data_IF_509710487816
#
_entry.id   IF_509710487816
#
_cell.length_a   1.000
_cell.length_b   1.000
_cell.length_c   1.000
_cell.angle_alpha   90.00
_cell.angle_beta   90.00
_cell.angle_gamma   90.00
#
_symmetry.space_group_name_H-M   'P 1'
#
loop_
_entity.id
_entity.type
_entity.pdbx_description
1 polymer ?
#
# COMPACT_ATOMS: atom_id res chain seq x y z
N UNK A 1 44.07 -0.07 75.81
CA UNK A 1 44.29 -0.21 74.45
C UNK A 1 42.87 -0.27 73.91
N UNK A 2 42.66 0.77 72.85
CA UNK A 2 41.08 0.53 72.18
C UNK A 2 41.47 0.10 70.94
N UNK A 3 40.51 -0.66 70.66
CA UNK A 3 40.24 -1.54 69.45
C UNK A 3 39.71 -0.31 68.14
N UNK A 4 39.91 -0.51 66.91
CA UNK A 4 39.71 0.15 66.29
C UNK A 4 39.07 -0.77 65.22
N UNK A 5 37.69 -1.01 65.32
CA UNK A 5 37.14 -1.53 64.25
C UNK A 5 36.73 -0.97 62.76
N UNK A 6 37.08 -1.22 61.77
CA UNK A 6 37.32 -0.58 60.29
C UNK A 6 36.59 -1.56 59.54
N UNK A 7 35.32 -0.47 59.49
CA UNK A 7 33.98 -1.14 58.55
C UNK A 7 34.61 -0.66 56.98
N UNK A 8 34.75 -1.54 55.97
CA UNK A 8 34.45 -1.94 54.81
C UNK A 8 33.46 -1.57 53.99
N UNK A 9 33.31 -0.60 54.01
CA UNK A 9 31.99 -0.14 53.04
C UNK A 9 32.66 -0.87 51.77
N UNK A 10 31.95 -1.64 51.11
CA UNK A 10 32.06 -1.93 49.84
C UNK A 10 30.75 -1.30 48.70
N UNK A 11 31.50 -0.62 48.10
CA UNK A 11 30.83 0.12 47.43
C UNK A 11 30.33 -0.63 45.43
N UNK A 12 29.43 -1.70 46.04
CA UNK A 12 29.38 -2.26 44.28
C UNK A 12 28.33 -1.48 43.46
N UNK A 13 28.99 -0.67 43.05
CA UNK A 13 29.40 -0.29 41.14
C UNK A 13 28.30 -1.10 40.50
N UNK A 14 27.07 -1.45 39.98
CA UNK A 14 26.10 -1.64 39.62
C UNK A 14 26.25 -1.40 38.17
N UNK A 15 26.92 -1.79 37.18
CA UNK A 15 26.56 -1.49 35.99
C UNK A 15 25.40 -1.70 35.51
N UNK A 16 24.55 -1.02 35.23
CA UNK A 16 22.89 -1.20 34.49
C UNK A 16 23.53 -0.99 33.25
N UNK A 17 23.54 -2.34 32.64
CA UNK A 17 23.56 -2.51 31.25
C UNK A 17 21.98 -1.87 30.94
N UNK A 18 21.86 -0.64 30.22
CA UNK A 18 20.80 -0.70 29.45
C UNK A 18 20.63 -1.39 28.34
N UNK A 19 19.68 -2.44 28.21
CA UNK A 19 19.41 -3.20 27.30
C UNK A 19 18.98 -2.24 26.08
N UNK A 20 19.26 -2.69 24.93
CA UNK A 20 19.26 -1.97 23.52
C UNK A 20 17.78 -1.92 23.42
N UNK A 21 17.09 -0.45 23.14
CA UNK A 21 15.93 -0.59 22.82
C UNK A 21 15.19 -1.30 21.83
N UNK A 22 14.21 -2.21 22.08
CA UNK A 22 13.08 -3.02 21.35
C UNK A 22 12.29 -2.66 20.84
N UNK A 23 11.42 -2.43 19.44
CA UNK A 23 10.71 -1.97 18.50
C UNK A 23 9.98 -2.75 18.27
N UNK A 24 9.62 -3.69 18.46
CA UNK A 24 9.03 -5.38 17.84
C UNK A 24 7.33 -4.73 18.23
N UNK A 25 6.50 -3.28 18.33
CA UNK A 25 5.13 -3.52 18.50
C UNK A 25 5.09 -3.00 17.16
N UNK A 26 3.92 -3.40 16.40
CA UNK A 26 3.44 -3.35 15.07
C UNK A 26 3.02 -1.76 14.80
N UNK A 27 3.53 -0.93 13.85
CA UNK A 27 2.75 0.42 13.30
C UNK A 27 2.33 0.00 11.82
N UNK A 28 2.61 1.13 11.36
CA UNK A 28 2.16 1.12 9.70
C UNK A 28 1.18 0.33 9.33
N UNK A 29 0.09 -0.13 10.38
CA UNK A 29 -0.91 -1.06 9.98
C UNK A 29 -1.89 -0.32 8.38
N UNK A 30 -2.24 -1.26 7.80
CA UNK A 30 -2.64 -1.23 6.45
C UNK A 30 -3.07 -2.07 5.77
N UNK A 31 -4.45 -2.27 5.53
CA UNK A 31 -5.17 -3.47 4.41
C UNK A 31 -5.36 -2.80 3.01
N UNK A 32 -5.40 -3.83 2.03
CA UNK A 32 -5.93 -4.10 0.22
C UNK A 32 -6.17 -5.39 0.58
N UNK A 33 -7.42 -4.88 -0.90
CA UNK A 33 -7.87 -6.37 -1.44
C UNK A 33 -6.91 -7.27 -1.71
N UNK A 34 -7.14 -8.78 -1.47
CA UNK A 34 -5.92 -9.44 -1.88
C UNK A 34 -6.50 -9.95 -3.54
N UNK A 35 -6.74 -11.05 -3.95
CA UNK A 35 -6.88 -11.30 -5.33
C UNK A 35 -8.64 -11.29 -5.67
N UNK A 36 -9.39 -10.82 -4.59
CA UNK A 36 -10.72 -10.41 -4.64
C UNK A 36 -11.00 -9.74 -3.78
N UNK A 37 -12.22 -9.12 -3.59
CA UNK A 37 -13.16 -8.29 -2.74
C UNK A 37 -13.12 -8.93 -1.20
N UNK A 38 -13.51 -10.16 -1.46
CA UNK A 38 -13.04 -10.98 0.08
C UNK A 38 -11.69 -11.41 0.22
N UNK A 39 -10.76 -11.30 0.15
CA UNK A 39 -9.87 -11.63 1.00
C UNK A 39 -9.46 -10.09 0.73
N UNK A 40 -8.36 -9.83 2.12
CA UNK A 40 -7.96 -9.10 3.10
C UNK A 40 -6.32 -9.00 3.32
N UNK A 41 -5.69 -8.50 2.86
CA UNK A 41 -4.07 -8.05 2.88
C UNK A 41 -3.72 -7.35 4.35
N UNK A 42 -3.73 -7.22 5.35
CA UNK A 42 -3.32 -7.04 6.39
C UNK A 42 -1.80 -6.86 6.23
N UNK A 43 -1.23 -5.99 6.29
CA UNK A 43 0.19 -5.68 6.30
C UNK A 43 0.91 -4.49 7.54
N UNK A 44 1.55 -5.06 7.86
CA UNK A 44 2.73 -4.07 8.97
C UNK A 44 3.96 -4.14 8.77
N UNK A 45 4.55 -3.23 9.73
CA UNK A 45 6.03 -2.94 9.78
C UNK A 45 6.85 -3.41 11.65
N UNK A 46 7.91 -3.73 11.98
CA UNK A 46 8.33 -3.64 13.62
C UNK A 46 10.11 -3.39 12.76
N UNK A 47 10.11 -3.04 13.98
CA UNK A 47 12.01 -2.66 13.38
C UNK A 47 12.94 -3.62 14.08
N UNK A 48 12.43 -4.60 14.51
CA UNK A 48 12.97 -5.88 14.97
C UNK A 48 12.17 -7.10 14.61
N UNK A 49 12.92 -8.17 14.51
CA UNK A 49 12.43 -9.36 14.32
C UNK A 49 11.32 -9.90 15.03
N UNK A 50 10.16 -10.59 14.52
CA UNK A 50 9.71 -11.40 15.40
C UNK A 50 9.14 -13.08 14.88
N UNK A 51 9.02 -13.66 15.99
CA UNK A 51 9.36 -15.35 16.18
C UNK A 51 7.90 -15.17 14.67
N UNK A 52 7.42 -14.51 14.67
CA UNK A 52 5.92 -14.80 13.86
C UNK A 52 4.80 -13.70 13.15
N UNK A 53 4.18 -13.41 12.16
CA UNK A 53 2.84 -12.95 12.13
C UNK A 53 1.69 -13.36 12.02
N UNK A 54 0.81 -12.58 12.72
CA UNK A 54 -0.08 -13.32 13.37
C UNK A 54 -1.33 -12.01 13.04
N UNK A 55 -2.15 -12.88 12.64
CA UNK A 55 -3.61 -11.56 12.64
C UNK A 55 -4.55 -12.55 13.22
N UNK A 56 -5.04 -12.14 14.34
CA UNK A 56 -6.84 -12.80 14.71
C UNK A 56 -7.33 -11.34 14.45
N UNK A 57 -8.44 -11.69 14.27
CA UNK A 57 -9.50 -11.21 13.65
C UNK A 57 -11.31 -11.95 13.70
N UNK A 58 -12.10 -11.41 13.75
CA UNK A 58 -13.11 -12.23 12.98
C UNK A 58 -14.64 -10.82 13.31
N UNK A 59 -16.14 -11.85 13.42
CA UNK A 59 -17.10 -11.08 13.61
C UNK A 59 -17.53 -11.09 15.01
N UNK A 60 -17.77 -10.04 15.73
CA UNK A 60 -18.12 -10.08 17.14
C UNK A 60 -17.09 -10.59 18.09
N UNK A 61 -15.96 -10.47 17.66
CA UNK A 61 -14.70 -10.47 18.31
C UNK A 61 -13.49 -11.36 17.46
N UNK A 62 -12.43 -11.38 18.14
CA UNK A 62 -11.39 -12.17 17.66
C UNK A 62 -11.38 -13.95 17.81
N UNK A 63 -12.07 -14.27 16.55
CA UNK A 63 -12.28 -15.77 16.71
C UNK A 63 -11.84 -16.66 15.86
N UNK A 64 -11.21 -15.60 15.03
CA UNK A 64 -10.12 -16.83 14.03
C UNK A 64 -8.87 -16.12 14.50
N UNK A 65 -7.81 -16.93 13.69
CA UNK A 65 -5.91 -16.61 13.50
C UNK A 65 -5.78 -16.65 12.34
N UNK A 66 -4.65 -16.17 11.54
CA UNK A 66 -4.12 -16.35 10.56
C UNK A 66 -2.77 -16.32 10.80
N UNK A 67 -1.82 -16.90 10.14
CA UNK A 67 0.06 -16.71 10.08
C UNK A 67 -0.15 -16.56 8.78
N UNK A 68 1.27 -15.19 8.77
CA UNK A 68 1.53 -15.01 7.63
C UNK A 68 3.17 -15.17 7.91
N UNK A 69 3.41 -14.26 6.52
CA UNK A 69 5.17 -14.24 6.06
C UNK A 69 5.94 -12.86 7.17
N UNK A 70 6.72 -12.87 6.98
CA UNK A 70 7.58 -11.46 7.40
C UNK A 70 9.01 -11.36 6.18
N UNK A 71 9.22 -10.23 6.09
CA UNK A 71 10.51 -9.92 4.56
C UNK A 71 10.97 -8.69 5.09
N UNK A 72 12.67 -9.21 5.69
CA UNK A 72 13.03 -7.57 5.82
C UNK A 72 13.11 -6.60 4.71
N UNK A 73 13.25 -5.60 4.57
CA UNK A 73 13.13 -4.45 3.52
C UNK A 73 14.55 -3.32 4.58
N UNK A 74 15.22 -3.10 3.61
CA UNK A 74 16.68 -2.40 3.74
C UNK A 74 16.35 -1.76 2.27
N UNK A 75 16.15 0.18 3.30
CA UNK A 75 16.15 1.08 2.48
C UNK A 75 17.66 1.39 1.87
N UNK A 76 18.02 1.85 0.67
CA UNK A 76 18.72 2.22 -0.35
C UNK A 76 19.44 3.59 0.57
N UNK A 77 19.13 4.10 0.99
CA UNK A 77 19.69 5.39 1.99
C UNK A 77 21.26 5.18 2.91
N UNK A 78 21.62 6.31 3.25
CA UNK A 78 23.53 5.97 3.63
C UNK A 78 23.05 4.71 4.92
N UNK A 79 22.33 5.30 5.99
CA UNK A 79 22.22 4.68 7.05
C UNK A 79 21.06 3.14 6.77
N UNK A 80 21.21 2.80 5.32
CA UNK A 80 20.73 1.46 5.29
C UNK A 80 19.91 0.61 6.38
N UNK A 81 18.55 1.46 7.00
CA UNK A 81 17.63 1.62 7.48
C UNK A 81 16.84 0.32 7.39
N UNK A 82 16.93 -0.57 8.22
CA UNK A 82 15.68 -1.90 8.01
C UNK A 82 14.48 -1.93 9.07
N UNK A 83 13.68 -2.45 8.40
CA UNK A 83 12.42 -3.12 9.32
C UNK A 83 11.93 -4.49 8.23
N UNK A 84 11.18 -5.09 9.29
CA UNK A 84 10.32 -6.32 8.34
C UNK A 84 9.13 -5.66 8.80
N UNK A 85 8.76 -6.09 7.27
CA UNK A 85 7.30 -5.97 6.51
C UNK A 85 6.76 -7.24 6.95
N UNK A 86 5.44 -7.48 7.25
CA UNK A 86 4.98 -8.72 7.78
C UNK A 86 3.09 -8.84 7.00
N UNK A 87 3.12 -9.61 6.05
CA UNK A 87 2.16 -9.68 5.30
C UNK A 87 1.14 -10.91 5.69
N UNK A 88 -0.47 -10.82 5.99
CA UNK A 88 -0.99 -11.76 6.27
C UNK A 88 -2.57 -11.84 5.29
N UNK A 89 -2.84 -12.66 4.87
CA UNK A 89 -3.64 -12.61 4.04
C UNK A 89 -4.79 -13.25 4.59
N UNK A 90 -5.88 -12.65 5.14
CA UNK A 90 -7.55 -13.11 5.22
C UNK A 90 -8.30 -13.54 4.06
N UNK A 91 -8.71 -14.66 3.96
CA UNK A 91 -9.60 -15.49 2.78
C UNK A 91 -10.50 -15.35 3.20
N UNK A 92 -12.02 -15.92 1.98
CA UNK A 92 -13.39 -16.21 2.31
C UNK A 92 -13.60 -15.61 3.34
N UNK A 93 -13.59 -14.59 3.55
CA UNK A 93 -14.27 -13.62 4.32
C UNK A 93 -15.82 -13.47 4.25
N UNK A 94 -16.57 -13.42 5.15
CA UNK A 94 -17.86 -13.26 4.80
C UNK A 94 -18.23 -11.90 4.48
N UNK A 95 -19.42 -11.80 3.17
CA UNK A 95 -19.86 -10.53 2.69
C UNK A 95 -20.48 -9.79 3.39
N UNK A 96 -20.39 -8.63 3.25
CA UNK A 96 -21.15 -7.33 3.92
C UNK A 96 -21.27 -7.79 5.95
N UNK A 97 -20.26 -7.55 5.86
CA UNK A 97 -19.46 -8.30 7.73
C UNK A 97 -18.92 -7.07 8.36
N UNK A 98 -18.73 -6.70 8.87
CA UNK A 98 -17.71 -5.77 10.15
C UNK A 98 -17.12 -7.18 10.65
N UNK A 99 -15.71 -7.03 10.20
CA UNK A 99 -14.46 -7.86 10.81
C UNK A 99 -14.36 -6.73 12.13
N UNK A 100 -13.36 -7.18 13.14
CA UNK A 100 -12.52 -6.51 14.03
C UNK A 100 -11.14 -7.74 14.01
N UNK A 101 -10.18 -6.76 13.90
CA UNK A 101 -8.81 -7.79 13.99
C UNK A 101 -7.86 -6.82 15.16
N UNK A 102 -6.47 -7.08 14.94
CA UNK A 102 -5.40 -6.41 14.99
C UNK A 102 -3.84 -7.81 14.81
N UNK A 103 -2.88 -7.16 14.38
CA UNK A 103 -2.07 -7.68 14.34
C UNK A 103 -0.58 -7.75 15.42
N UNK A 104 0.43 -8.71 15.22
CA UNK A 104 1.78 -9.18 15.85
C UNK A 104 2.06 -10.20 16.04
N UNK A 105 2.79 -10.53 16.92
CA UNK A 105 2.96 -11.54 17.68
C UNK A 105 3.06 -11.56 19.50
N UNK A 106 3.51 -12.52 19.81
CA UNK A 106 4.18 -12.68 21.16
C UNK A 106 4.70 -11.58 21.97
N UNK A 107 5.32 -11.44 21.07
CA UNK A 107 6.39 -9.99 21.16
C UNK A 107 5.78 -8.87 21.46
N UNK A 108 4.23 -8.26 21.31
CA UNK A 108 3.78 -7.24 20.92
C UNK A 108 2.88 -7.13 19.50
N UNK A 109 1.51 -6.67 19.94
CA UNK A 109 0.40 -6.60 19.41
C UNK A 109 -0.12 -5.13 19.29
N UNK A 110 -0.50 -4.65 17.69
CA UNK A 110 -1.24 -3.46 17.61
C UNK A 110 -2.47 -2.98 18.48
N UNK A 111 -3.18 -2.25 18.35
CA UNK A 111 -4.40 -2.00 18.50
C UNK A 111 -5.47 -2.49 18.00
N UNK A 112 -6.53 -2.59 18.75
CA UNK A 112 -7.65 -3.50 17.75
C UNK A 112 -8.01 -1.79 16.32
N UNK A 113 -8.32 -2.66 15.07
CA UNK A 113 -8.81 -2.61 14.14
C UNK A 113 -10.00 -2.49 13.68
N UNK A 114 -10.82 -2.11 12.69
CA UNK A 114 -11.94 -3.15 12.02
C UNK A 114 -12.01 -2.42 10.48
N UNK A 115 -12.42 -3.72 9.89
CA UNK A 115 -13.05 -3.21 8.49
C UNK A 115 -14.50 -3.84 8.16
N UNK A 116 -15.06 -3.62 6.81
CA UNK A 116 -16.11 -3.89 6.37
C UNK A 116 -16.01 -4.69 5.25
N UNK A 117 -16.00 -5.83 5.06
CA UNK A 117 -16.20 -6.57 3.42
C UNK A 117 -17.46 -5.84 2.52
N UNK A 118 -16.95 -6.33 1.45
CA UNK A 118 -18.40 -5.67 0.50
C UNK A 118 -19.19 -6.74 0.21
N UNK A 119 -20.58 -6.05 0.09
CA UNK A 119 -21.54 -7.50 -0.38
C UNK A 119 -21.38 -7.96 -1.22
N UNK A 120 -22.00 -9.04 -1.25
CA UNK A 120 -21.91 -10.15 -2.59
C UNK A 120 -22.68 -10.00 -3.45
N UNK A 121 -23.09 -8.72 -4.15
CA UNK A 121 -24.17 -8.47 -5.43
C UNK A 121 -23.54 -7.48 -6.08
N UNK A 122 -24.10 -7.45 -7.61
CA UNK A 122 -23.35 -6.81 -9.00
C UNK A 122 -24.15 -5.76 -8.26
N UNK A 123 -25.49 -5.59 -7.62
CA UNK A 123 -26.48 -4.52 -7.84
C UNK A 123 -25.60 -3.13 -6.83
N UNK A 124 -24.62 -3.19 -5.98
CA UNK A 124 -23.70 -2.78 -5.49
C UNK A 124 -22.84 -1.19 -5.51
N UNK A 125 -23.51 -0.02 -5.15
CA UNK A 125 -22.73 1.42 -6.06
C UNK A 125 -21.67 1.16 -4.27
N UNK A 126 -20.31 1.12 -4.94
CA UNK A 126 -19.33 1.61 -3.89
C UNK A 126 -18.99 2.92 -3.98
N UNK A 127 -19.14 3.20 -2.76
CA UNK A 127 -18.19 4.66 -2.38
C UNK A 127 -16.71 4.67 -2.31
N UNK A 128 -15.96 4.98 -3.50
CA UNK A 128 -14.72 5.23 -4.03
C UNK A 128 -14.23 6.64 -3.45
N UNK A 129 -12.83 6.31 -2.85
CA UNK A 129 -11.82 7.78 -2.63
C UNK A 129 -10.70 7.94 -3.33
N UNK A 130 -10.66 8.96 -4.08
CA UNK A 130 -9.89 8.53 -5.62
C UNK A 130 -8.99 9.90 -5.18
N UNK A 131 -7.95 9.50 -4.71
CA UNK A 131 -6.63 10.91 -5.00
C UNK A 131 -5.13 10.62 -5.29
N UNK A 132 -3.99 11.45 -5.48
CA UNK A 132 -2.96 11.16 -5.34
C UNK A 132 -1.94 12.67 -5.30
N UNK A 133 -1.23 12.51 -4.99
CA UNK A 133 -0.07 13.61 -4.18
C UNK A 133 -0.29 14.13 -3.37
N UNK A 134 -0.58 13.03 -1.86
CA UNK A 134 -1.04 13.29 -0.77
C UNK A 134 0.34 14.25 -0.16
N UNK A 135 1.37 13.97 0.05
CA UNK A 135 2.66 13.89 0.82
C UNK A 135 2.35 14.03 2.03
N UNK A 136 3.36 13.68 2.95
CA UNK A 136 3.80 13.44 4.48
C UNK A 136 3.40 15.27 4.87
N UNK A 137 4.09 15.85 4.41
CA UNK A 137 4.18 17.12 4.84
C UNK A 137 2.46 18.03 3.71
N UNK A 138 1.84 18.83 3.96
CA UNK A 138 1.06 19.32 3.12
C UNK A 138 0.30 18.94 3.05
N UNK A 139 -0.27 17.78 3.65
CA UNK A 139 -1.59 16.90 3.48
C UNK A 139 -2.91 17.50 3.92
N UNK A 140 -3.53 18.66 2.76
CA UNK A 140 -4.69 19.33 3.28
C UNK A 140 -5.53 18.62 3.38
N UNK A 141 -5.44 17.36 2.73
CA UNK A 141 -7.07 16.33 2.87
C UNK A 141 -7.10 15.28 3.97
N UNK A 142 -6.10 15.27 4.27
CA UNK A 142 -5.44 14.53 5.64
C UNK A 142 -6.89 14.30 6.43
N UNK A 143 -6.86 15.49 7.27
CA UNK A 143 -7.72 15.45 8.53
C UNK A 143 -9.36 14.81 7.65
N UNK A 144 -9.58 15.36 6.56
CA UNK A 144 -11.05 14.96 6.10
C UNK A 144 -10.97 13.47 5.92
N UNK A 145 -10.13 12.91 5.26
CA UNK A 145 -10.23 11.59 4.64
C UNK A 145 -10.22 10.85 6.50
N UNK A 146 -9.31 11.22 7.20
CA UNK A 146 -9.04 10.71 8.59
C UNK A 146 -10.84 10.57 9.36
N UNK A 147 -11.28 11.31 9.05
CA UNK A 147 -12.30 11.71 9.89
C UNK A 147 -13.99 10.59 9.18
N UNK A 148 -14.06 10.74 7.31
CA UNK A 148 -14.71 10.49 6.78
C UNK A 148 -14.22 8.83 6.64
N UNK A 149 -13.27 8.53 6.94
CA UNK A 149 -13.10 6.66 6.91
C UNK A 149 -13.48 6.69 7.79
N UNK A 150 -13.09 7.22 9.13
CA UNK A 150 -13.65 6.27 10.51
C UNK A 150 -15.09 6.36 10.71
N UNK A 151 -15.99 7.56 9.60
CA UNK A 151 -17.46 7.41 9.57
C UNK A 151 -18.12 6.59 8.71
N UNK A 152 -17.11 5.53 8.14
CA UNK A 152 -17.86 4.32 7.46
C UNK A 152 -18.49 5.03 6.42
N UNK A 153 -17.83 6.32 5.48
CA UNK A 153 -18.32 6.68 4.06
C UNK A 153 -18.04 6.10 3.29
N UNK A 154 -17.13 5.48 3.34
CA UNK A 154 -16.02 4.73 1.94
C UNK A 154 -15.78 3.31 2.02
N UNK A 155 -15.79 2.88 0.84
CA UNK A 155 -15.69 1.25 0.70
C UNK A 155 -14.23 0.92 0.45
N UNK A 156 -13.38 1.13 -0.38
CA UNK A 156 -11.76 1.21 -0.56
C UNK A 156 -11.55 2.97 -0.75
N UNK A 157 -9.92 2.89 -0.83
CA UNK A 157 -9.20 3.90 -1.41
C UNK A 157 -8.57 3.83 -2.47
N UNK A 158 -8.49 4.68 -3.68
CA UNK A 158 -7.91 4.43 -4.81
C UNK A 158 -6.29 5.60 -4.29
N UNK A 159 -5.40 5.55 -3.62
CA UNK A 159 -4.76 5.80 -4.08
C UNK A 159 -3.31 6.24 -5.32
N UNK A 160 -3.21 7.27 -5.90
CA UNK A 160 -3.01 7.38 -7.77
C UNK A 160 -1.30 7.84 -7.39
N UNK A 161 -0.56 7.42 -6.80
CA UNK A 161 1.04 7.62 -6.27
C UNK A 161 1.21 8.59 -5.88
N UNK A 162 2.69 9.24 -5.91
CA UNK A 162 3.14 10.42 -4.99
C UNK A 162 2.67 10.28 -3.75
N UNK A 163 2.67 9.27 -2.81
CA UNK A 163 2.46 9.22 -1.33
C UNK A 163 2.83 9.84 -0.33
N UNK A 164 4.19 9.85 0.08
CA UNK A 164 4.94 10.68 0.98
C UNK A 164 5.69 11.80 0.11
N UNK A 165 4.94 12.04 -0.91
CA UNK A 165 6.20 12.41 -2.06
C UNK A 165 7.92 11.59 -2.46
N UNK A 166 8.43 11.76 -1.45
CA UNK A 166 10.09 10.84 -1.74
C UNK A 166 9.78 10.08 -0.19
N UNK A 167 9.47 8.99 -0.49
CA UNK A 167 9.35 7.89 0.71
C UNK A 167 10.61 7.74 1.15
N UNK A 168 11.99 7.30 0.17
CA UNK A 168 13.28 7.15 0.75
C UNK A 168 13.88 8.43 1.43
N UNK A 169 13.43 9.13 1.43
CA UNK A 169 13.50 10.58 2.17
C UNK A 169 14.10 10.39 3.56
N UNK A 170 15.41 10.86 4.21
CA UNK A 170 15.59 10.80 5.26
C UNK A 170 15.98 9.37 5.59
N UNK A 171 16.53 8.71 4.93
CA UNK A 171 16.73 7.58 4.83
C UNK A 171 15.64 6.89 5.45
N UNK A 172 15.04 6.63 4.71
CA UNK A 172 12.84 6.50 4.39
C UNK A 172 12.26 6.59 5.83
N UNK A 173 12.86 7.50 6.70
CA UNK A 173 11.96 7.85 7.67
C UNK A 173 10.72 8.94 6.93
N UNK A 174 10.63 10.08 6.59
CA UNK A 174 9.32 10.39 5.51
C UNK A 174 8.58 9.45 5.44
N UNK A 175 8.60 8.23 4.31
CA UNK A 175 8.36 7.36 4.10
C UNK A 175 7.20 6.52 5.51
N UNK A 176 8.38 6.13 6.50
CA UNK A 176 7.92 5.76 7.72
C UNK A 176 6.54 6.99 8.58
N UNK A 177 7.05 8.15 8.63
CA UNK A 177 6.09 8.81 8.90
C UNK A 177 5.01 9.11 8.05
N UNK A 178 5.18 9.28 7.07
CA UNK A 178 3.76 8.74 6.16
C UNK A 178 3.26 7.59 6.37
N UNK A 179 3.56 6.65 6.33
CA UNK A 179 2.72 4.99 6.81
C UNK A 179 1.80 5.36 7.97
N UNK A 180 2.66 5.91 9.21
CA UNK A 180 1.87 6.10 10.34
C UNK A 180 1.02 7.10 10.27
N UNK A 181 1.15 8.42 9.43
CA UNK A 181 0.04 9.39 9.33
C UNK A 181 -1.62 8.79 8.69
N UNK A 182 -1.11 7.60 7.57
CA UNK A 182 -1.91 7.20 6.87
C UNK A 182 -2.73 5.88 7.76
N UNK A 183 -2.39 5.55 8.56
CA UNK A 183 -2.90 3.69 9.57
C UNK A 183 -3.94 4.55 10.55
N UNK A 184 -4.59 5.43 10.63
CA UNK A 184 -6.19 6.18 10.73
C UNK A 184 -6.70 5.89 9.49
N UNK A 185 -6.36 5.81 8.19
CA UNK A 185 -7.14 5.61 7.09
C UNK A 185 -6.95 4.20 6.56
N UNK A 186 -5.83 3.83 6.43
CA UNK A 186 -5.44 2.50 5.77
C UNK A 186 -5.83 1.03 6.41
N UNK A 187 -5.96 1.05 8.09
CA UNK A 187 -5.78 0.23 9.08
C UNK A 187 -7.14 -0.29 8.92
N UNK A 188 -8.67 0.55 8.50
CA UNK A 188 -9.78 0.58 8.36
C UNK A 188 -10.34 0.51 7.11
N UNK A 189 -9.96 0.99 5.60
CA UNK A 189 -10.58 1.23 4.60
C UNK A 189 -9.33 0.43 3.47
N UNK A 190 -9.76 -0.38 2.87
CA UNK A 190 -8.79 -1.20 1.66
C UNK A 190 -8.05 -0.05 1.17
N UNK A 191 -7.02 0.03 0.98
CA UNK A 191 -6.64 0.98 0.34
C UNK A 191 -5.27 0.68 -0.87
N UNK A 192 -5.98 0.67 -2.17
CA UNK A 192 -5.22 0.23 -2.93
C UNK A 192 -4.27 1.37 -3.99
N UNK A 193 -3.20 1.08 -4.13
CA UNK A 193 -2.49 1.83 -4.97
C UNK A 193 -1.56 1.84 -6.34
N UNK A 194 -1.56 2.48 -6.87
CA UNK A 194 0.04 2.52 -7.93
C UNK A 194 0.97 3.75 -7.36
N UNK A 195 2.21 3.53 -8.18
CA UNK A 195 3.38 4.38 -7.66
C UNK A 195 3.39 5.16 -9.26
N UNK A 196 3.58 6.73 -8.53
CA UNK A 196 4.39 7.68 -8.60
C UNK A 196 6.00 7.98 -9.07
N UNK A 197 5.79 9.17 -9.94
CA UNK A 197 7.57 9.04 -10.21
C UNK A 197 8.06 9.49 -8.68
N UNK A 198 7.67 10.03 -7.53
CA UNK A 198 8.19 9.84 -6.02
C UNK A 198 8.62 8.79 -5.39
N UNK A 199 7.70 7.60 -6.33
CA UNK A 199 8.39 6.36 -5.90
C UNK A 199 9.88 5.88 -6.22
N UNK A 200 10.11 6.38 -7.40
CA UNK A 200 10.95 5.77 -8.25
C UNK A 200 12.54 5.12 -7.62
N UNK A 201 13.01 5.91 -6.44
CA UNK A 201 14.03 5.76 -5.85
C UNK A 201 14.51 4.09 -5.50
N UNK A 202 15.64 3.39 -5.71
CA UNK A 202 15.92 1.96 -5.79
C UNK A 202 15.41 0.89 -6.71
N UNK A 203 14.93 1.15 -7.64
CA UNK A 203 13.79 0.57 -8.11
C UNK A 203 12.38 0.06 -7.63
N UNK A 204 12.07 1.55 -7.07
CA UNK A 204 10.57 1.51 -6.05
C UNK A 204 10.44 0.46 -5.30
N UNK A 205 11.69 0.19 -4.12
CA UNK A 205 11.88 -0.66 -2.82
C UNK A 205 10.88 -0.49 -2.19
N UNK A 206 11.00 1.19 -1.86
CA UNK A 206 9.67 1.34 -1.01
C UNK A 206 8.41 0.99 -0.87
N UNK A 207 8.01 1.72 -2.23
CA UNK A 207 6.45 0.86 -2.87
C UNK A 207 6.96 -0.70 -2.40
N UNK A 208 7.18 -1.32 -3.73
CA UNK A 208 7.47 -3.15 -3.73
C UNK A 208 7.04 -3.24 -2.05
N UNK A 209 7.76 -2.84 -1.42
CA UNK A 209 8.20 -3.70 -0.34
C UNK A 209 7.14 -3.27 0.92
N UNK A 210 6.81 -2.42 0.75
CA UNK A 210 5.68 -1.30 1.67
C UNK A 210 4.08 -2.22 1.64
N UNK A 211 3.65 -1.71 0.19
CA UNK A 211 2.80 -1.93 -0.20
C UNK A 211 1.93 -3.61 -0.74
N UNK A 212 0.40 -3.66 -0.78
CA UNK A 212 0.45 -5.17 -0.73
C UNK A 212 -0.95 -5.63 -1.91
N UNK A 213 -0.41 -4.97 -3.14
CA UNK A 213 -1.48 -4.75 -4.32
C UNK A 213 -1.60 -6.87 -4.64
N UNK A 214 -2.83 -6.81 -5.10
CA UNK A 214 -3.43 -7.87 -6.33
C UNK A 214 -2.24 -8.20 -6.95
N UNK A 215 -1.93 -9.81 -6.81
CA UNK A 215 -0.49 -10.45 -7.46
C UNK A 215 0.73 -10.26 -6.89
N UNK A 216 0.67 -9.68 -5.77
CA UNK A 216 1.97 -9.69 -5.30
C UNK A 216 2.63 -8.25 -4.44
N UNK A 217 3.68 -8.41 -3.67
CA UNK A 217 4.15 -7.34 -3.30
C UNK A 217 4.72 -6.67 -4.45
N UNK A 218 5.21 -7.29 -5.24
CA UNK A 218 5.87 -6.73 -6.34
C UNK A 218 5.52 -6.00 -7.67
N UNK A 219 4.45 -6.09 -7.44
CA UNK A 219 3.13 -5.83 -8.45
C UNK A 219 3.00 -4.13 -8.65
N UNK A 220 3.90 -3.79 -9.71
CA UNK A 220 3.69 -2.65 -10.55
C UNK A 220 2.28 -1.76 -10.62
N UNK A 221 1.50 -3.03 -11.08
CA UNK A 221 -0.22 -3.12 -11.84
C UNK A 221 -1.24 -4.29 -11.36
N UNK A 222 -2.09 -4.01 -11.59
CA UNK A 222 -3.21 -5.26 -11.31
C UNK A 222 -4.32 -4.65 -11.48
N UNK A 223 -5.22 -5.77 -11.53
CA UNK A 223 -6.96 -5.38 -11.92
C UNK A 223 -7.49 -6.19 -11.16
N UNK A 224 -9.22 -5.28 -10.62
CA UNK A 224 -9.95 -6.03 -9.15
C UNK A 224 -11.03 -5.86 -9.31
N UNK A 225 -11.73 -6.59 -9.81
CA UNK A 225 -13.35 -6.49 -9.82
C UNK A 225 -14.40 -5.79 -7.92
N UNK A 226 -14.49 -5.07 -8.11
CA UNK A 226 -15.73 -4.09 -7.26
C UNK A 226 -16.92 -3.91 -7.34
N UNK A 227 -17.80 -4.60 -7.37
CA UNK A 227 -19.06 -4.47 -7.28
C UNK A 227 -19.27 -4.71 -8.93
N UNK A 228 -19.74 -3.66 -9.63
CA UNK A 228 -19.85 -3.24 -11.12
C UNK A 228 -19.02 -2.95 -11.88
N UNK A 229 -17.34 -2.21 -11.20
CA UNK A 229 -16.22 -1.74 -11.34
C UNK A 229 -15.22 -2.84 -12.02
N UNK A 230 -15.17 -2.99 -12.72
CA UNK A 230 -13.61 -3.64 -13.04
C UNK A 230 -12.16 -2.39 -13.14
N UNK A 231 -11.49 -2.60 -12.07
CA UNK A 231 -10.75 -1.57 -11.62
C UNK A 231 -9.45 -1.93 -12.04
N UNK A 232 -8.90 -1.35 -13.23
CA UNK A 232 -6.83 -1.12 -13.74
C UNK A 232 -5.87 -0.42 -13.07
N UNK A 233 -4.99 -1.25 -12.24
CA UNK A 233 -4.26 -0.32 -11.84
C UNK A 233 -3.13 -0.20 -13.12
N UNK A 234 -2.48 0.61 -13.26
CA UNK A 234 -0.89 0.90 -14.19
C UNK A 234 -0.01 1.63 -13.60
N UNK A 235 1.36 0.73 -13.76
CA UNK A 235 2.06 1.88 -13.22
C UNK A 235 2.44 3.21 -14.94
N UNK A 236 2.46 3.90 -14.47
CA UNK A 236 2.79 4.86 -15.67
C UNK A 236 4.39 5.49 -15.71
N UNK A 237 5.12 4.66 -14.53
CA UNK A 237 6.46 5.17 -14.61
C UNK A 237 7.39 4.21 -15.23
N UNK A 238 6.54 2.93 -15.93
CA UNK A 238 7.33 2.00 -16.71
C UNK A 238 7.69 2.79 -18.43
N UNK A 239 7.09 4.11 -18.71
CA UNK A 239 7.54 4.64 -19.61
C UNK A 239 8.51 5.66 -19.71
N UNK A 240 9.14 6.00 -18.64
CA UNK A 240 9.80 7.18 -17.95
C UNK A 240 11.02 6.83 -17.60
N UNK A 241 11.04 5.55 -16.95
CA UNK A 241 12.33 5.02 -15.79
C UNK A 241 12.74 3.74 -16.53
N UNK A 242 13.18 4.03 -18.27
CA UNK A 242 13.67 2.95 -18.71
C UNK A 242 15.67 2.27 -18.16
N UNK A 243 15.72 3.30 -17.26
CA UNK A 243 17.05 3.01 -16.85
C UNK A 243 16.78 1.21 -15.80
N UNK A 244 15.80 1.08 -15.45
CA UNK A 244 15.21 -0.10 -14.87
C UNK A 244 14.75 -1.07 -16.54
N UNK A 245 15.25 -1.08 -17.41
CA UNK A 245 15.42 -2.26 -18.29
C UNK A 245 13.29 -1.90 -19.12
N UNK A 246 13.70 -2.34 -20.02
CA UNK A 246 12.17 -2.77 -21.13
C UNK A 246 11.41 -3.52 -20.40
N UNK A 247 12.07 -4.68 -19.57
CA UNK A 247 10.81 -5.84 -19.30
C UNK A 247 9.75 -5.26 -18.79
N UNK A 248 9.47 -4.38 -17.22
CA UNK A 248 8.50 -4.10 -16.75
C UNK A 248 7.38 -3.36 -18.24
N UNK A 249 7.86 -2.47 -18.92
CA UNK A 249 7.16 -2.01 -19.74
C UNK A 249 6.79 -2.82 -21.01
N UNK A 250 7.51 -4.05 -21.22
CA UNK A 250 6.54 -5.43 -22.09
C UNK A 250 5.96 -6.01 -21.78
N UNK A 251 6.42 -6.40 -20.27
CA UNK A 251 5.19 -6.68 -19.38
C UNK A 251 3.95 -6.47 -19.27
N UNK A 252 3.77 -4.97 -18.59
CA UNK A 252 2.67 -4.22 -18.66
C UNK A 252 1.63 -4.51 -19.84
N UNK A 253 2.69 -3.78 -20.74
CA UNK A 253 1.11 -3.72 -22.36
C UNK A 253 0.62 -5.39 -22.58
N UNK A 254 1.57 -6.34 -22.39
CA UNK A 254 0.67 -8.02 -23.04
C UNK A 254 -0.32 -8.08 -21.53
N UNK A 255 0.39 -7.92 -20.45
CA UNK A 255 -0.68 -8.16 -19.30
C UNK A 255 -1.97 -7.28 -19.86
N UNK A 256 -1.98 -5.74 -19.78
CA UNK A 256 -3.13 -4.95 -20.20
C UNK A 256 -4.05 -5.06 -21.07
N UNK A 257 -3.24 -5.54 -22.12
CA UNK A 257 -4.10 -6.58 -23.33
C UNK A 257 -5.01 -7.42 -22.93
N UNK A 258 -4.52 -8.33 -22.07
CA UNK A 258 -4.68 -9.54 -21.95
C UNK A 258 -6.16 -9.36 -20.85
N UNK A 259 -5.95 -8.39 -20.12
CA UNK A 259 -6.66 -7.79 -18.98
C UNK A 259 -7.93 -7.39 -19.50
N UNK A 260 -8.00 -6.54 -20.55
CA UNK A 260 -8.50 -6.04 -21.15
C UNK A 260 -9.66 -6.42 -22.08
N UNK A 261 -8.62 -7.36 -22.80
CA UNK A 261 -9.65 -8.97 -23.84
C UNK A 261 -10.47 -9.63 -23.03
N UNK A 262 -10.36 -9.67 -21.92
CA UNK A 262 -11.44 -11.08 -20.53
C UNK A 262 -12.25 -9.55 -20.24
N UNK A 263 -11.87 -8.62 -19.76
CA UNK A 263 -13.29 -7.77 -19.22
C UNK A 263 -13.86 -7.32 -20.27
N UNK A 264 -13.67 -7.58 -21.21
CA UNK A 264 -14.43 -7.37 -22.40
C UNK A 264 -14.96 -8.02 -23.00
N UNK A 265 -15.45 -9.36 -22.37
CA UNK A 265 -15.82 -10.55 -23.01
C UNK A 265 -17.71 -10.13 -22.18
N UNK A 266 -18.40 -10.85 -23.51
CA UNK A 266 -19.97 -9.89 -23.19
C UNK A 266 -20.36 -10.25 -21.41
N UNK A 267 -20.08 -11.54 -21.25
CA UNK A 267 -20.53 -12.06 -19.83
C UNK A 267 -19.53 -11.24 -18.38
N UNK A 268 -18.82 -10.52 -18.85
CA UNK A 268 -17.60 -10.03 -17.81
C UNK A 268 -18.46 -8.41 -17.87
N UNK A 269 -18.61 -8.06 -19.04
CA UNK A 269 -19.35 -6.47 -19.09
C UNK A 269 -20.66 -6.70 -18.51
N UNK A 270 -21.45 -7.83 -18.80
CA UNK A 270 -22.70 -8.05 -17.62
C UNK A 270 -22.44 -7.46 -16.38
N UNK A 271 -21.56 -8.50 -15.91
CA UNK A 271 -21.58 -7.93 -14.50
C UNK A 271 -20.74 -7.01 -14.13
N UNK A 272 -19.79 -6.41 -14.98
CA UNK A 272 -18.84 -5.34 -14.49
C UNK A 272 -19.01 -4.63 -16.00
N UNK A 273 -19.92 -3.60 -15.67
CA UNK A 273 -20.15 -2.41 -17.41
C UNK A 273 -19.31 -1.69 -17.04
N UNK A 274 -18.81 -1.09 -15.91
CA UNK A 274 -17.65 -0.59 -16.16
C UNK A 274 -16.12 -0.69 -15.70
N UNK A 275 -15.70 0.03 -16.88
CA UNK A 275 -14.04 -0.11 -16.52
C UNK A 275 -13.53 0.96 -16.45
N UNK A 276 -12.29 1.00 -15.26
CA UNK A 276 -11.95 2.58 -14.62
C UNK A 276 -10.30 1.50 -14.84
N UNK A 277 -10.05 2.74 -15.47
CA UNK A 277 -8.55 2.70 -15.08
C UNK A 277 -7.63 4.07 -14.46
N UNK A 278 -6.51 3.59 -13.71
CA UNK A 278 -5.98 4.20 -12.72
C UNK A 278 -4.35 4.52 -12.83
N UNK A 279 -3.63 5.40 -12.99
CA UNK A 279 -2.24 5.66 -12.72
C UNK A 279 -1.51 7.39 -13.07
N UNK A 280 -0.79 7.54 -12.11
CA UNK A 280 -0.07 8.51 -11.89
C UNK A 280 0.13 9.66 -12.77
N UNK A 281 0.61 9.78 -13.84
CA UNK A 281 0.98 10.78 -14.48
C UNK A 281 -0.35 10.66 -15.63
N UNK A 282 -1.00 11.75 -16.25
CA UNK A 282 -1.86 12.22 -16.87
C UNK A 282 -1.58 11.84 -17.86
N UNK A 283 -2.60 11.26 -18.68
CA UNK A 283 -2.56 11.04 -19.88
C UNK A 283 -2.95 11.95 -21.12
N UNK A 284 -3.68 12.92 -20.25
CA UNK A 284 -4.61 13.98 -20.85
C UNK A 284 -4.13 15.71 -19.91
N UNK A 285 -3.61 16.41 -20.15
CA UNK A 285 -3.23 17.41 -19.75
C UNK A 285 -3.86 18.84 -20.50
N UNK A 286 -4.53 19.51 -19.22
CA UNK A 286 -5.35 20.77 -19.45
C UNK A 286 -4.89 21.93 -18.86
N UNK A 287 -3.76 21.69 -18.59
CA UNK A 287 -2.83 22.63 -18.52
C UNK A 287 -1.09 22.36 -18.75
N UNK A 288 -0.50 23.44 -18.78
CA UNK A 288 0.81 23.11 -19.46
C UNK A 288 1.47 23.42 -18.05
N UNK A 289 2.22 22.33 -17.72
CA UNK A 289 3.46 22.51 -16.48
C UNK A 289 4.30 22.25 -16.65
N UNK A 290 5.60 22.57 -15.93
CA UNK A 290 6.89 22.12 -16.44
C UNK A 290 7.77 20.52 -16.21
N UNK A 291 6.42 19.44 -15.67
CA UNK A 291 6.62 18.53 -15.23
C UNK A 291 6.11 17.06 -16.22
N UNK A 292 4.97 16.94 -15.62
CA UNK A 292 4.26 15.76 -16.40
C UNK A 292 3.26 16.20 -17.71
N UNK A 293 3.17 17.58 -17.75
CA UNK A 293 2.03 18.16 -19.05
C UNK A 293 2.97 19.28 -19.91
N UNK A 294 4.29 18.94 -20.08
CA UNK A 294 5.42 19.40 -21.33
C UNK A 294 5.20 19.36 -22.30
N UNK A 295 4.53 18.23 -22.56
CA UNK A 295 4.01 18.24 -24.04
C UNK A 295 2.01 17.42 -24.15
N UNK A 296 1.63 18.05 -24.96
CA UNK A 296 0.06 17.17 -25.37
C UNK A 296 0.27 16.42 -25.81
N UNK A 297 1.66 15.26 -26.02
CA UNK A 297 0.84 14.12 -25.84
C UNK A 297 1.93 13.30 -25.15
N UNK A 298 1.87 13.60 -24.05
CA UNK A 298 2.94 12.54 -23.16
C UNK A 298 2.96 10.80 -23.39
N UNK A 299 4.23 10.31 -22.83
CA UNK A 299 4.44 8.77 -23.15
C UNK A 299 3.52 8.05 -22.67
N UNK A 300 2.38 8.07 -21.77
CA UNK A 300 1.74 7.42 -20.72
C UNK A 300 0.62 7.59 -22.23
N UNK A 301 0.16 8.65 -23.05
CA UNK A 301 -0.70 8.89 -24.25
C UNK A 301 -0.17 7.50 -25.31
N UNK A 302 0.51 7.98 -25.94
CA UNK A 302 1.51 7.99 -27.54
C UNK A 302 2.38 6.24 -27.26
N UNK A 303 2.82 5.75 -25.86
CA UNK A 303 3.92 5.18 -25.61
C UNK A 303 5.16 5.97 -26.13
N UNK A 304 6.25 5.00 -26.27
CA UNK A 304 7.45 5.25 -26.85
C UNK A 304 7.81 5.57 -28.45
N UNK A 305 8.40 6.25 -28.11
CA UNK A 305 8.26 7.12 -30.30
C UNK A 305 9.14 6.04 -31.03
N UNK A 306 9.96 4.98 -30.51
CA UNK A 306 10.20 4.09 -31.03
C UNK A 306 9.88 2.76 -31.27
N UNK A 307 9.01 2.21 -30.42
CA UNK A 307 8.50 1.20 -29.97
C UNK A 307 7.23 1.46 -30.00
N UNK A 308 6.02 0.74 -31.19
CA UNK A 308 4.45 1.00 -30.63
C UNK A 308 4.00 0.18 -29.78
N UNK A 309 4.27 0.25 -28.43
CA UNK A 309 3.56 0.03 -27.44
C UNK A 309 3.08 1.42 -27.02
N UNK A 310 1.55 1.24 -27.49
CA UNK A 310 0.03 2.18 -27.60
C UNK A 310 -1.14 0.79 -27.69
N UNK A 311 -1.40 0.69 -26.43
CA UNK A 311 -2.40 0.13 -25.92
C UNK A 311 -3.48 0.82 -26.39
N UNK A 312 -3.40 2.62 -26.48
CA UNK A 312 -4.90 3.72 -26.24
C UNK A 312 -4.99 3.56 -27.82
N UNK A 313 -4.48 3.48 -29.21
CA UNK A 313 -4.67 3.59 -30.31
C UNK A 313 -6.46 3.01 -30.35
N UNK A 314 -6.50 1.89 -29.77
CA UNK A 314 -7.64 0.93 -29.81
C UNK A 314 -9.05 1.43 -28.81
N UNK A 315 -8.64 1.93 -27.62
CA UNK A 315 -9.54 2.54 -26.73
C UNK A 315 -9.73 3.65 -26.74
N UNK A 316 -11.20 4.11 -27.39
CA UNK A 316 -11.90 5.16 -27.60
C UNK A 316 -12.52 5.74 -25.94
N UNK A 317 -11.12 6.03 -25.21
CA UNK A 317 -11.89 6.85 -24.04
C UNK A 317 -12.36 8.10 -24.15
N UNK A 318 -14.27 7.76 -23.97
CA UNK A 318 -14.69 8.97 -23.99
C UNK A 318 -15.33 9.15 -22.59
N UNK A 319 -13.99 10.51 -21.90
CA UNK A 319 -13.78 10.93 -20.99
C UNK A 319 -15.41 11.49 -20.20
N UNK A 320 -16.26 11.31 -19.37
CA UNK A 320 -17.35 11.94 -19.09
C UNK A 320 -16.92 13.47 -17.99
#
# INVERSE_FOLDING_TARGET
MSWLTIVQIFCVCASFSYGNIVWQQPEQVHIAYGNNIFEIVVTWSTFNETPSSIVEYGIGGLILQEVGTSKIFTDGGELHRSQYIHKVTLKDLTPDSKYVYHCGSEMGWSNLFFFKTAPNTTDWQPHLLIFGDMGNENAQSLVRLQEETQRGLYDAALHVGDFAYDMDSENAEVGDAFMRQIESISAYLPYMTCPGNHEENYNFSNYRERFSMPGGSESYMFSINVGPLHIISISTEVYYFMNYGIKPLVFQYQWLENDLAQANLPENREKQPWIVVMGHRPMYCSNLNHDDCTHYETLTRVGLPFYTFSVWSSCSITTA
#
